data_IF_412981075216
#
_entry.id   IF_412981075216
#
_cell.length_a   1.000
_cell.length_b   1.000
_cell.length_c   1.000
_cell.angle_alpha   90.00
_cell.angle_beta   90.00
_cell.angle_gamma   90.00
#
_symmetry.space_group_name_H-M   'P 1'
#
loop_
_entity.id
_entity.type
_entity.pdbx_description
1 polymer ?
#
# COMPACT_ATOMS: atom_id res chain seq x y z
N UNK A 1 9.80 1.03 -10.96
CA UNK A 1 9.40 0.46 -9.38
C UNK A 1 8.41 1.11 -9.04
N UNK A 2 6.56 0.56 -8.68
CA UNK A 2 5.44 1.75 -8.67
C UNK A 2 5.81 1.74 -7.19
N UNK A 3 5.64 3.26 -6.75
CA UNK A 3 5.79 3.59 -5.55
C UNK A 3 4.69 3.36 -4.85
N UNK A 4 4.67 2.96 -3.83
CA UNK A 4 2.93 1.88 -2.69
C UNK A 4 2.27 3.85 -2.71
N UNK A 5 3.02 4.36 -2.25
CA UNK A 5 1.85 5.74 -2.58
C UNK A 5 0.80 5.88 -4.35
N UNK A 6 1.96 6.08 -5.41
CA UNK A 6 1.05 5.65 -6.37
C UNK A 6 0.34 5.07 -6.48
N UNK A 7 0.40 3.79 -5.92
CA UNK A 7 -0.19 2.75 -6.76
C UNK A 7 -1.82 2.56 -5.32
N UNK A 8 -1.49 2.94 -4.26
CA UNK A 8 -2.77 3.30 -3.26
C UNK A 8 -3.39 4.62 -3.96
N UNK A 9 -2.92 5.69 -4.48
CA UNK A 9 -3.97 6.60 -4.72
C UNK A 9 -4.41 6.13 -6.11
N UNK A 10 -3.59 5.53 -6.63
CA UNK A 10 -4.29 4.95 -8.36
C UNK A 10 -5.46 3.82 -8.00
N UNK A 11 -5.64 3.04 -7.01
CA UNK A 11 -6.40 2.50 -6.68
C UNK A 11 -7.45 2.73 -5.92
N UNK A 12 -7.52 3.97 -5.34
CA UNK A 12 -8.72 4.66 -4.96
C UNK A 12 -9.57 5.89 -5.72
N UNK A 13 -8.32 6.44 -6.71
CA UNK A 13 -8.65 7.16 -8.00
C UNK A 13 -9.51 5.96 -8.45
N UNK A 14 -9.76 4.78 -8.71
CA UNK A 14 -10.42 3.63 -9.98
C UNK A 14 -11.38 3.64 -9.33
N UNK A 15 -11.64 3.62 -7.85
CA UNK A 15 -13.23 3.63 -7.29
C UNK A 15 -13.08 2.25 -6.43
N UNK A 16 -11.65 2.20 -5.58
CA UNK A 16 -11.23 1.17 -4.82
C UNK A 16 -11.55 2.19 -3.56
N UNK A 17 -11.71 1.83 -1.45
CA UNK A 17 -12.29 2.45 -0.51
C UNK A 17 -10.65 2.37 0.13
N UNK A 18 -10.43 3.36 0.11
CA UNK A 18 -9.45 3.66 1.03
C UNK A 18 -9.33 3.23 2.55
N UNK A 19 -8.75 1.98 2.97
CA UNK A 19 -8.44 1.46 3.78
C UNK A 19 -8.17 2.02 5.30
N UNK A 20 -6.26 2.14 4.65
CA UNK A 20 -5.46 2.23 5.10
C UNK A 20 -4.36 2.61 4.24
N UNK A 21 -3.69 3.82 4.57
CA UNK A 21 -2.65 4.90 3.57
C UNK A 21 -1.50 3.73 3.78
N UNK A 22 -0.41 4.28 3.12
CA UNK A 22 0.80 3.51 3.12
C UNK A 22 1.58 3.71 4.51
N UNK A 23 1.82 2.70 5.25
CA UNK A 23 2.55 2.87 6.30
C UNK A 23 3.73 1.51 6.59
N UNK A 24 4.75 2.29 7.43
CA UNK A 24 5.74 1.24 8.10
C UNK A 24 5.32 0.51 9.01
N UNK A 25 5.76 -0.77 8.40
CA UNK A 25 5.38 -1.91 9.33
C UNK A 25 6.50 -2.30 9.92
N UNK A 26 7.41 -2.37 9.28
CA UNK A 26 8.84 -2.98 9.95
C UNK A 26 9.73 -2.22 9.11
N UNK A 27 10.92 -2.21 10.13
CA UNK A 27 12.59 -1.97 9.66
C UNK A 27 13.54 -2.33 10.17
N UNK A 28 14.23 -2.90 9.22
CA UNK A 28 15.52 -3.66 9.66
C UNK A 28 16.53 -2.75 9.16
N UNK A 29 17.93 -2.54 9.71
CA UNK A 29 18.94 -2.10 9.13
C UNK A 29 19.66 -1.47 7.57
N UNK A 30 18.57 -2.33 7.12
CA UNK A 30 19.02 -2.49 5.69
C UNK A 30 17.38 -2.22 4.51
N UNK A 31 16.51 -2.62 5.02
CA UNK A 31 15.37 -2.47 4.44
C UNK A 31 13.80 -2.19 5.11
N UNK A 32 12.88 -1.27 4.62
CA UNK A 32 11.53 -0.97 5.95
C UNK A 32 10.77 -1.61 4.32
N UNK A 33 9.64 -2.32 5.60
CA UNK A 33 9.04 -2.91 4.35
C UNK A 33 7.72 -1.73 5.03
N UNK A 34 6.53 -1.87 4.24
CA UNK A 34 5.63 -0.74 3.71
C UNK A 34 4.29 -1.32 3.34
N UNK A 35 3.32 -1.10 4.50
CA UNK A 35 2.07 -1.77 3.52
C UNK A 35 0.66 -1.09 3.68
N UNK A 36 -0.19 -0.68 2.33
CA UNK A 36 -1.33 -0.16 2.45
C UNK A 36 -2.43 -1.06 2.18
N UNK A 37 -3.91 -0.46 2.51
CA UNK A 37 -4.74 -1.81 2.32
C UNK A 37 -5.89 -1.07 1.52
N UNK A 38 -6.71 -1.31 0.44
CA UNK A 38 -7.65 -0.93 0.28
C UNK A 38 -9.10 -2.24 0.04
N UNK A 39 -10.32 -1.30 -0.32
CA UNK A 39 -11.21 -2.64 -0.23
C UNK A 39 -11.48 -2.63 -2.05
N UNK A 40 -11.56 -3.36 -2.33
CA UNK A 40 -12.23 -3.64 -3.81
C UNK A 40 -13.52 -3.48 -3.78
N UNK A 41 -14.21 -2.61 -4.87
CA UNK A 41 -15.84 -2.71 -5.06
C UNK A 41 -16.58 -3.78 -4.14
N UNK A 42 -15.92 -5.08 -4.91
CA UNK A 42 -17.27 -6.14 -4.42
C UNK A 42 -16.51 -6.29 -2.76
N UNK A 43 -16.00 -5.26 -2.03
CA UNK A 43 -15.80 -5.46 -0.66
C UNK A 43 -14.67 -6.68 -0.16
N UNK A 44 -14.00 -6.80 -1.06
CA UNK A 44 -12.88 -7.64 -0.96
C UNK A 44 -11.62 -6.69 -0.19
N UNK A 45 -10.94 -6.86 0.92
CA UNK A 45 -9.44 -6.00 1.35
C UNK A 45 -8.67 -7.29 0.39
N UNK A 46 -7.66 -5.74 0.35
CA UNK A 46 -6.06 -5.98 -0.59
C UNK A 46 -5.26 -5.17 -0.13
N UNK A 47 -4.20 -5.98 0.04
CA UNK A 47 -2.95 -5.95 0.73
C UNK A 47 -1.93 -5.08 -0.24
N UNK A 48 -1.47 -3.97 0.05
CA UNK A 48 -0.20 -3.39 -1.02
C UNK A 48 0.73 -3.67 -0.18
N UNK A 49 2.29 -3.69 -0.86
CA UNK A 49 3.20 -3.94 -0.24
C UNK A 49 4.49 -3.50 -1.02
N UNK A 50 5.39 -2.71 -0.41
CA UNK A 50 6.36 -2.75 -0.73
C UNK A 50 7.19 -2.67 0.04
N UNK A 51 8.90 -3.27 -0.56
CA UNK A 51 10.16 -3.24 0.37
C UNK A 51 10.83 -2.49 -0.36
N UNK A 52 11.55 -1.54 0.52
CA UNK A 52 12.24 0.38 0.33
C UNK A 52 13.83 -0.35 0.73
N UNK A 53 14.82 0.07 0.30
CA UNK A 53 16.00 -0.06 0.64
C UNK A 53 16.47 1.07 1.28
N UNK A 54 16.81 1.13 2.69
CA UNK A 54 17.53 2.53 3.33
C UNK A 54 18.80 3.05 2.74
#
# INVERSE_FOLDING_TARGET
MADLDDAHETAVARGAEGISGPRLVHRDGTTELWIAFVQDPDGTPIGLSQERVC
#
